data_IF_950425434243
#
_entry.id   IF_950425434243
#
_cell.length_a   1.000
_cell.length_b   1.000
_cell.length_c   1.000
_cell.angle_alpha   90.00
_cell.angle_beta   90.00
_cell.angle_gamma   90.00
#
_symmetry.space_group_name_H-M   'P 1'
#
loop_
_entity.id
_entity.type
_entity.pdbx_description
1 polymer ?
#
# COMPACT_ATOMS: atom_id res chain seq x y z
N UNK A 1 -3.30 -31.22 -23.17
CA UNK A 1 -4.43 -31.34 -22.31
C UNK A 1 -4.52 -29.86 -22.10
N UNK A 2 -5.83 -29.47 -22.37
CA UNK A 2 -6.37 -27.76 -22.15
C UNK A 2 -6.93 -27.43 -21.06
N UNK A 3 -6.32 -26.25 -19.93
CA UNK A 3 -6.88 -26.37 -18.45
C UNK A 3 -8.84 -26.10 -18.99
N UNK A 4 -9.40 -26.52 -18.28
CA UNK A 4 -10.42 -26.32 -18.29
C UNK A 4 -11.11 -25.12 -17.34
N UNK A 5 -11.79 -23.75 -18.19
CA UNK A 5 -11.78 -22.50 -17.56
C UNK A 5 -12.40 -23.10 -16.17
N UNK A 6 -11.94 -22.77 -15.04
CA UNK A 6 -12.30 -22.49 -13.62
C UNK A 6 -13.92 -21.94 -13.94
N UNK A 7 -15.22 -22.02 -13.36
CA UNK A 7 -15.92 -21.17 -13.29
C UNK A 7 -16.19 -19.68 -13.41
N UNK A 8 -16.63 -19.18 -14.02
CA UNK A 8 -16.74 -17.65 -13.40
C UNK A 8 -16.76 -17.41 -12.27
N UNK A 9 -17.24 -18.00 -11.14
CA UNK A 9 -17.62 -17.61 -9.51
C UNK A 9 -16.13 -17.80 -9.27
N UNK A 10 -15.75 -19.17 -8.99
CA UNK A 10 -14.31 -19.33 -8.57
C UNK A 10 -13.33 -18.42 -9.04
N UNK A 11 -13.54 -17.88 -10.41
CA UNK A 11 -12.55 -16.65 -10.75
C UNK A 11 -12.45 -15.73 -10.46
N UNK A 12 -14.05 -15.22 -9.99
CA UNK A 12 -14.03 -13.88 -9.25
C UNK A 12 -14.08 -14.10 -7.82
N UNK A 13 -13.88 -15.27 -6.90
CA UNK A 13 -13.76 -15.43 -5.41
C UNK A 13 -11.55 -15.30 -5.76
N UNK A 14 -11.58 -15.90 -6.45
CA UNK A 14 -9.96 -16.09 -6.25
C UNK A 14 -9.65 -14.61 -6.51
N UNK A 15 -9.75 -13.91 -7.18
CA UNK A 15 -9.29 -12.77 -7.83
C UNK A 15 -9.70 -11.28 -6.51
N UNK A 16 -11.00 -11.49 -6.23
CA UNK A 16 -11.12 -11.13 -4.52
C UNK A 16 -10.42 -11.55 -3.39
N UNK A 17 -10.00 -12.53 -3.54
CA UNK A 17 -8.99 -13.26 -2.38
C UNK A 17 -7.50 -12.42 -2.46
N UNK A 18 -7.40 -12.54 -3.74
CA UNK A 18 -5.93 -12.14 -4.30
C UNK A 18 -5.99 -10.62 -3.86
N UNK A 19 -6.83 -9.40 -4.09
CA UNK A 19 -6.66 -8.57 -4.07
C UNK A 19 -6.85 -8.03 -2.58
N UNK A 20 -7.80 -8.45 -1.85
CA UNK A 20 -7.55 -8.73 -0.12
C UNK A 20 -6.21 -8.61 0.31
N UNK A 21 -5.53 -9.80 0.04
CA UNK A 21 -3.81 -10.07 0.05
C UNK A 21 -2.98 -9.46 0.27
N UNK A 22 -3.14 -8.76 -0.97
CA UNK A 22 -2.38 -7.93 -1.85
C UNK A 22 -2.57 -6.62 -0.70
N UNK A 23 -3.90 -6.15 -0.76
CA UNK A 23 -4.16 -4.73 0.12
C UNK A 23 -3.59 -5.27 1.42
N UNK A 24 -3.38 -6.60 2.44
CA UNK A 24 -3.34 -6.42 3.48
C UNK A 24 -1.76 -6.57 3.70
N UNK A 25 -0.97 -7.21 2.85
CA UNK A 25 0.25 -6.77 2.94
C UNK A 25 1.21 -5.59 2.98
N UNK A 26 0.01 -4.74 1.72
CA UNK A 26 0.79 -3.45 1.92
C UNK A 26 0.33 -2.57 3.18
N UNK A 27 -0.90 -2.89 3.88
CA UNK A 27 -0.90 -2.34 5.39
C UNK A 27 0.08 -2.53 6.28
N UNK A 28 0.05 -4.00 6.45
CA UNK A 28 1.55 -4.04 7.04
C UNK A 28 2.57 -3.62 7.02
N UNK A 29 3.13 -3.24 5.92
CA UNK A 29 4.02 -3.13 4.80
C UNK A 29 4.62 -1.54 4.93
N UNK A 30 3.25 -0.97 5.07
CA UNK A 30 3.09 0.61 5.36
C UNK A 30 1.92 1.04 6.94
N UNK A 31 2.32 1.21 7.86
CA UNK A 31 1.76 1.12 8.62
C UNK A 31 1.15 2.68 8.90
N UNK A 32 0.18 2.98 9.62
CA UNK A 32 -1.00 4.45 9.54
C UNK A 32 0.04 5.47 9.96
N UNK A 33 1.23 5.28 10.45
CA UNK A 33 2.17 6.06 11.72
C UNK A 33 2.40 7.28 10.28
N UNK A 34 2.77 7.73 9.64
CA UNK A 34 3.61 8.55 8.70
C UNK A 34 2.94 8.63 7.17
N UNK A 35 3.57 9.08 6.30
CA UNK A 35 2.95 9.68 5.01
C UNK A 35 3.82 9.56 3.32
N UNK A 36 2.77 9.45 2.97
CA UNK A 36 3.39 9.29 1.53
C UNK A 36 3.66 10.32 0.81
N UNK A 37 5.19 10.10 -0.14
CA UNK A 37 5.73 11.27 -0.76
C UNK A 37 5.98 10.88 -2.22
N UNK A 38 5.80 11.09 -2.95
CA UNK A 38 6.47 10.88 -4.58
C UNK A 38 7.75 11.51 -5.08
N UNK A 39 8.57 10.82 -5.55
CA UNK A 39 9.79 11.09 -6.26
C UNK A 39 10.16 10.87 -7.42
N UNK A 40 10.82 11.34 -8.05
CA UNK A 40 11.06 11.80 -9.23
C UNK A 40 12.25 11.60 -9.82
N UNK A 41 12.15 10.49 -10.39
CA UNK A 41 13.89 9.96 -11.42
C UNK A 41 13.70 10.03 -12.44
N UNK A 42 14.23 10.82 -13.25
CA UNK A 42 14.18 11.00 -14.65
C UNK A 42 12.67 11.23 -14.91
N UNK A 43 12.14 10.39 -15.83
CA UNK A 43 10.84 10.62 -16.61
C UNK A 43 9.66 10.23 -15.68
N UNK A 44 10.60 9.39 -14.83
CA UNK A 44 9.27 8.00 -14.28
C UNK A 44 9.12 9.17 -12.33
N UNK A 45 7.69 8.69 -12.28
CA UNK A 45 7.49 9.36 -10.41
C UNK A 45 7.59 8.17 -9.55
N UNK A 46 7.79 8.02 -8.61
CA UNK A 46 7.57 6.88 -7.70
C UNK A 46 7.24 7.15 -6.37
N UNK A 47 6.09 6.35 -5.26
CA UNK A 47 5.92 6.45 -4.09
C UNK A 47 6.83 6.02 -3.32
N UNK A 48 7.10 6.65 -2.20
CA UNK A 48 8.07 6.89 -0.79
C UNK A 48 7.39 6.81 0.17
N UNK A 49 7.10 5.74 1.23
CA UNK A 49 6.40 6.15 2.32
C UNK A 49 7.55 6.20 3.15
N UNK A 50 7.34 7.45 4.06
CA UNK A 50 8.39 7.97 5.24
C UNK A 50 7.68 7.75 6.08
N UNK A 51 8.56 7.02 6.94
CA UNK A 51 8.02 5.80 8.14
C UNK A 51 8.83 6.57 9.17
N UNK A 52 8.14 6.40 10.29
CA UNK A 52 8.54 6.73 11.66
C UNK A 52 9.11 5.18 12.48
N UNK A 53 10.32 4.89 12.82
CA UNK A 53 10.39 3.86 14.21
C UNK A 53 9.93 4.50 15.57
N UNK A 54 8.86 3.85 15.82
CA UNK A 54 8.43 4.60 17.55
C UNK A 54 9.21 3.92 18.49
N UNK A 55 10.61 2.26 18.03
CA UNK A 55 10.65 2.04 19.15
C UNK A 55 12.58 2.34 19.07
N UNK A 56 12.68 3.10 18.38
CA UNK A 56 14.45 3.79 18.86
C UNK A 56 14.52 4.78 20.00
N UNK A 57 15.14 4.34 20.98
CA UNK A 57 14.97 4.95 22.31
C UNK A 57 15.89 6.23 22.26
N UNK A 58 16.01 7.22 21.24
CA UNK A 58 16.07 8.70 21.37
C UNK A 58 15.66 9.83 19.89
N UNK A 59 14.22 9.75 19.89
CA UNK A 59 14.39 10.42 18.59
C UNK A 59 13.85 9.51 17.87
N UNK A 60 13.20 8.83 17.06
CA UNK A 60 12.54 7.55 16.50
C UNK A 60 13.09 8.24 14.86
N UNK A 61 14.25 7.12 14.20
CA UNK A 61 14.82 7.68 13.14
C UNK A 61 13.81 7.42 12.02
N UNK A 62 13.25 8.40 11.23
CA UNK A 62 12.91 8.24 9.84
C UNK A 62 13.61 7.32 9.08
N UNK A 63 12.61 6.76 8.21
CA UNK A 63 12.77 5.82 6.79
C UNK A 63 12.07 6.18 6.20
N UNK A 64 13.05 5.89 4.63
CA UNK A 64 11.53 6.03 3.42
C UNK A 64 11.76 4.80 3.01
N UNK A 65 10.80 4.47 2.41
CA UNK A 65 10.45 2.82 2.05
C UNK A 65 10.00 2.92 0.46
N UNK A 66 10.70 2.23 -0.25
CA UNK A 66 9.92 2.23 -1.91
C UNK A 66 8.41 1.60 -1.59
N UNK A 67 7.68 1.99 -2.27
CA UNK A 67 5.74 1.51 -2.32
C UNK A 67 5.91 0.90 -3.87
N UNK A 68 6.17 1.81 -4.77
CA UNK A 68 6.54 1.14 -6.15
C UNK A 68 5.87 2.81 -6.73
N UNK A 69 5.82 2.15 -8.63
CA UNK A 69 5.79 3.62 -9.51
C UNK A 69 4.34 3.98 -9.52
N UNK A 70 4.19 5.50 -9.83
CA UNK A 70 3.26 6.08 -9.71
C UNK A 70 1.96 5.75 -10.99
N UNK A 71 2.82 4.88 -12.30
CA UNK A 71 2.39 4.93 -13.33
C UNK A 71 1.40 3.16 -13.10
N UNK A 72 1.23 2.71 -11.52
CA UNK A 72 0.65 1.63 -11.81
C UNK A 72 -0.71 1.61 -10.90
N UNK A 73 -1.89 1.97 -11.66
CA UNK A 73 -3.44 2.45 -10.46
C UNK A 73 -3.29 1.37 -9.22
N UNK A 74 -2.68 -0.06 -9.30
CA UNK A 74 -3.27 -0.02 -8.07
C UNK A 74 -2.48 0.00 -7.15
N UNK A 75 -1.22 0.42 -7.20
CA UNK A 75 0.03 0.89 -5.81
C UNK A 75 -0.88 2.56 -5.68
N UNK A 76 -1.44 3.20 -6.36
CA UNK A 76 -2.00 4.38 -6.26
C UNK A 76 -3.16 4.14 -5.72
N UNK A 77 -4.36 3.14 -5.95
CA UNK A 77 -5.51 2.86 -5.43
C UNK A 77 -4.98 2.53 -3.71
N UNK A 78 -3.90 1.93 -3.47
CA UNK A 78 -3.54 1.35 -1.87
C UNK A 78 -2.97 2.28 -1.28
N UNK A 79 -2.30 3.22 -1.46
CA UNK A 79 -1.95 4.79 -1.15
C UNK A 79 -2.57 5.97 -0.91
N UNK A 80 -4.05 5.50 -1.59
CA UNK A 80 -4.47 6.38 -0.95
C UNK A 80 -6.16 5.86 -0.44
N UNK A 81 -5.69 4.24 0.12
CA UNK A 81 -6.81 3.83 1.00
C UNK A 81 -6.03 3.62 1.90
N UNK A 82 -4.74 3.72 2.15
CA UNK A 82 -4.13 3.80 3.80
C UNK A 82 -4.04 5.48 4.62
N UNK A 83 -4.19 6.52 3.00
CA UNK A 83 -3.91 7.97 3.27
C UNK A 83 -5.51 7.84 4.24
N UNK A 84 -6.55 7.57 3.49
CA UNK A 84 -7.99 7.72 3.58
C UNK A 84 -8.13 7.14 5.25
N UNK A 85 -7.40 5.33 5.63
CA UNK A 85 -7.31 5.07 6.78
C UNK A 85 -6.78 5.77 7.30
N UNK A 86 -5.77 6.53 7.19
CA UNK A 86 -5.11 7.98 8.44
C UNK A 86 -6.24 8.33 9.22
N UNK A 87 -6.96 9.35 8.17
CA UNK A 87 -7.59 10.27 7.94
C UNK A 87 -8.77 10.04 9.21
N UNK A 88 -9.15 8.78 9.22
CA UNK A 88 -10.55 8.33 9.71
C UNK A 88 -10.65 8.04 11.42
N UNK A 89 -8.28 8.12 11.31
CA UNK A 89 -8.31 7.62 12.86
C UNK A 89 -8.06 8.77 13.43
N UNK A 90 -7.65 10.01 12.91
CA UNK A 90 -7.28 11.37 13.44
C UNK A 90 -8.45 12.30 13.82
N UNK A 91 -9.68 12.22 13.77
CA UNK A 91 -10.71 12.59 14.27
C UNK A 91 -10.95 11.85 15.64
N UNK A 92 -10.88 12.40 16.85
CA UNK A 92 -11.96 12.01 17.98
C UNK A 92 -12.90 12.66 18.26
N UNK A 93 -14.03 11.94 18.51
CA UNK A 93 -15.38 12.19 18.64
C UNK A 93 -14.94 13.09 20.31
#
# INVERSE_FOLDING_TARGET
>A
MKPRPFGLQLQTMFAELEQRSLDADFDEAFPLNDSFAKWVKGEREYWYYNGHNPDAESGGKRYQKYAGPVDNPDINARVERCRRRGAIRAKPS
#
